data_IF_034243762154
#
_entry.id   IF_034243762154
#
_cell.length_a   1.000
_cell.length_b   1.000
_cell.length_c   1.000
_cell.angle_alpha   90.00
_cell.angle_beta   90.00
_cell.angle_gamma   90.00
#
_symmetry.space_group_name_H-M   'P 1'
#
loop_
_entity.id
_entity.type
_entity.pdbx_description
1 polymer ?
#
# COMPACT_ATOMS: atom_id res chain seq x y z
N UNK A 1 -5.82 -22.65 -7.59
CA UNK A 1 -5.43 -23.27 -8.60
C UNK A 1 -6.74 -23.51 -9.68
N UNK A 2 -7.81 -23.79 -8.93
CA UNK A 2 -9.40 -24.02 -9.95
C UNK A 2 -9.51 -22.84 -10.32
N UNK A 3 -9.30 -21.58 -10.31
CA UNK A 3 -10.27 -20.14 -10.13
C UNK A 3 -9.16 -19.95 -11.57
N UNK A 4 -7.97 -20.22 -11.79
CA UNK A 4 -6.87 -19.20 -12.43
C UNK A 4 -6.95 -20.15 -14.11
N UNK A 5 -7.36 -21.43 -13.37
CA UNK A 5 -7.59 -22.38 -14.66
C UNK A 5 -9.18 -22.21 -15.26
N UNK A 6 -10.06 -21.72 -14.39
CA UNK A 6 -11.38 -21.44 -15.00
C UNK A 6 -11.36 -20.17 -15.61
N UNK A 7 -10.54 -19.22 -15.76
CA UNK A 7 -10.05 -18.08 -15.99
C UNK A 7 -9.28 -18.27 -17.56
N UNK A 8 -8.70 -19.29 -17.74
CA UNK A 8 -8.49 -19.79 -18.99
C UNK A 8 -6.42 -19.25 -18.78
N UNK A 9 -6.43 -19.78 -17.61
CA UNK A 9 -4.70 -19.37 -17.87
C UNK A 9 -3.91 -20.24 -18.21
N UNK A 10 -2.73 -20.97 -18.69
CA UNK A 10 -1.81 -21.42 -18.51
C UNK A 10 -1.66 -22.54 -17.26
N UNK A 11 -1.66 -23.88 -17.46
CA UNK A 11 -1.84 -24.78 -16.44
C UNK A 11 -0.25 -24.51 -15.32
N UNK A 12 0.84 -24.34 -16.33
CA UNK A 12 2.17 -24.37 -15.36
C UNK A 12 2.12 -22.91 -14.82
N UNK A 13 2.09 -22.40 -15.50
CA UNK A 13 1.40 -20.60 -14.94
C UNK A 13 0.83 -20.78 -13.67
N UNK A 14 -0.17 -21.56 -13.90
CA UNK A 14 -1.49 -21.61 -12.63
C UNK A 14 -0.41 -22.26 -11.55
N UNK A 15 -0.03 -23.22 -11.71
CA UNK A 15 0.85 -24.02 -10.56
C UNK A 15 1.77 -23.53 -9.98
N UNK A 16 2.63 -22.46 -10.85
CA UNK A 16 3.45 -21.75 -10.51
C UNK A 16 2.60 -20.46 -9.53
N UNK A 17 2.29 -19.94 -9.97
CA UNK A 17 1.25 -19.10 -9.12
C UNK A 17 0.71 -19.31 -7.58
N UNK A 18 0.21 -20.61 -7.76
CA UNK A 18 -0.45 -21.32 -6.28
C UNK A 18 0.57 -21.26 -5.47
N UNK A 19 1.78 -21.88 -5.64
CA UNK A 19 2.15 -22.08 -4.90
C UNK A 19 3.02 -20.62 -4.19
N UNK A 20 3.45 -19.70 -5.39
CA UNK A 20 3.79 -18.44 -4.81
C UNK A 20 2.84 -17.71 -3.72
N UNK A 21 1.66 -18.11 -4.26
CA UNK A 21 0.55 -16.87 -3.22
C UNK A 21 0.44 -17.99 -2.05
N UNK A 22 0.79 -19.30 -1.79
CA UNK A 22 1.04 -19.56 -0.34
C UNK A 22 2.05 -19.80 0.11
N UNK A 23 3.27 -19.29 -0.03
CA UNK A 23 4.64 -18.60 0.48
C UNK A 23 3.95 -17.33 1.09
N UNK A 24 3.23 -16.53 0.01
CA UNK A 24 3.05 -14.95 0.70
C UNK A 24 2.04 -15.13 1.87
N UNK A 25 0.87 -16.22 1.76
CA UNK A 25 0.05 -16.28 2.60
C UNK A 25 0.06 -15.25 4.03
N UNK A 26 1.14 -16.13 4.98
CA UNK A 26 1.66 -15.82 6.06
C UNK A 26 1.60 -14.62 6.61
N UNK A 27 2.38 -13.88 5.30
CA UNK A 27 2.64 -12.59 5.10
C UNK A 27 1.60 -11.68 5.22
N UNK A 28 0.31 -11.80 4.69
CA UNK A 28 -0.44 -10.80 4.61
C UNK A 28 -0.92 -10.78 5.92
N UNK A 29 -1.19 -11.43 6.70
CA UNK A 29 -1.45 -11.23 8.37
C UNK A 29 -0.52 -10.08 8.91
N UNK A 30 0.68 -10.60 8.57
CA UNK A 30 1.68 -8.95 9.31
C UNK A 30 1.77 -8.13 8.44
N UNK A 31 1.45 -8.09 7.01
CA UNK A 31 0.96 -7.15 6.31
C UNK A 31 -0.10 -6.10 6.82
N UNK A 32 -1.61 -6.98 7.00
CA UNK A 32 -2.35 -6.21 7.55
C UNK A 32 -2.49 -5.36 8.97
N UNK A 33 -1.86 -6.15 9.86
CA UNK A 33 -1.56 -5.69 11.24
C UNK A 33 -0.84 -4.48 11.01
N UNK A 34 -0.07 -4.40 9.67
CA UNK A 34 1.49 -3.05 9.80
C UNK A 34 0.59 -2.39 9.16
N UNK A 35 -0.77 -2.35 7.76
CA UNK A 35 -1.31 -1.16 7.64
C UNK A 35 -2.32 -0.33 8.29
N UNK A 36 -2.92 -1.66 9.05
CA UNK A 36 -3.70 -1.16 10.59
C UNK A 36 -2.85 -0.21 11.59
N UNK A 37 -1.83 -0.68 12.01
CA UNK A 37 -0.44 0.31 12.70
C UNK A 37 -0.49 1.46 12.36
N UNK A 38 0.19 1.42 11.24
CA UNK A 38 0.27 2.22 10.45
C UNK A 38 -0.94 3.54 10.23
N UNK A 39 -2.14 3.47 9.77
CA UNK A 39 -3.32 4.14 9.97
C UNK A 39 -3.75 4.85 11.32
N UNK A 40 -3.81 4.20 12.21
CA UNK A 40 -3.61 4.15 13.51
C UNK A 40 -2.80 5.10 14.43
N UNK A 41 -1.57 5.16 14.17
CA UNK A 41 -0.02 5.64 14.40
C UNK A 41 -0.74 7.38 13.39
N UNK A 42 -0.85 7.43 12.57
CA UNK A 42 -0.85 8.59 11.99
C UNK A 42 -1.92 9.27 12.43
N UNK A 43 -2.88 8.59 13.02
CA UNK A 43 -4.36 9.13 13.47
C UNK A 43 -4.06 9.49 14.84
N UNK A 44 -2.82 9.27 15.83
CA UNK A 44 -2.41 9.80 16.90
C UNK A 44 -1.49 10.66 17.03
N UNK A 45 -1.11 11.27 15.90
CA UNK A 45 0.28 12.35 15.34
C UNK A 45 1.51 11.74 15.57
N UNK A 46 1.47 9.89 15.73
CA UNK A 46 2.56 10.16 15.95
C UNK A 46 3.05 9.23 14.33
N UNK A 47 3.21 9.62 12.89
CA UNK A 47 2.71 9.55 11.54
C UNK A 47 4.58 9.33 10.99
N UNK A 48 5.71 9.68 12.24
CA UNK A 48 6.57 9.19 11.76
C UNK A 48 7.54 7.87 11.88
N UNK A 49 6.56 7.49 12.86
CA UNK A 49 6.95 6.02 13.14
C UNK A 49 7.45 5.06 12.03
N UNK A 50 5.62 4.80 11.65
CA UNK A 50 5.71 3.85 10.28
C UNK A 50 6.94 4.29 9.22
N UNK A 51 7.21 5.25 8.61
CA UNK A 51 8.45 5.29 7.90
C UNK A 51 9.54 4.91 8.07
N UNK A 52 10.13 4.99 9.54
CA UNK A 52 11.39 4.41 10.15
C UNK A 52 11.39 2.87 9.75
N UNK A 53 10.13 2.29 10.66
CA UNK A 53 9.99 0.75 10.19
C UNK A 53 10.03 0.44 8.63
N UNK A 54 9.46 1.08 7.86
CA UNK A 54 9.71 1.01 6.26
C UNK A 54 10.66 0.86 5.75
N UNK A 55 11.77 1.93 5.88
CA UNK A 55 13.34 2.07 5.51
C UNK A 55 13.92 0.77 6.07
N UNK A 56 14.06 0.67 7.17
CA UNK A 56 15.11 -0.34 7.67
C UNK A 56 14.14 -1.83 7.17
N UNK A 57 12.83 -1.83 7.03
CA UNK A 57 12.95 -3.26 5.83
C UNK A 57 12.88 -3.02 4.80
N UNK A 58 12.90 -2.11 4.26
CA UNK A 58 13.24 -2.00 2.83
C UNK A 58 14.57 -2.34 2.28
N UNK A 59 15.48 -1.93 3.59
CA UNK A 59 17.13 -2.00 3.41
C UNK A 59 17.42 -3.36 3.31
N UNK A 60 16.75 -4.03 4.53
CA UNK A 60 16.50 -5.43 4.79
C UNK A 60 16.30 -6.34 3.56
N UNK A 61 15.46 -6.07 2.60
CA UNK A 61 14.92 -6.94 1.93
C UNK A 61 15.81 -6.89 0.93
N UNK A 62 16.58 -6.26 0.38
CA UNK A 62 18.02 -6.91 -0.74
C UNK A 62 18.90 -8.20 0.18
N UNK A 63 19.04 -7.97 1.52
CA UNK A 63 20.17 -8.95 1.82
C UNK A 63 19.52 -10.14 2.06
N UNK A 64 17.79 -10.21 1.99
CA UNK A 64 16.52 -11.34 2.24
C UNK A 64 16.42 -12.15 0.88
N UNK A 65 16.30 -11.03 -0.26
CA UNK A 65 16.32 -12.05 -1.44
C UNK A 65 18.01 -12.12 -1.96
N UNK A 66 18.89 -12.21 -1.51
CA UNK A 66 20.09 -12.57 -1.07
C UNK A 66 20.45 -13.69 -0.60
N UNK A 67 20.02 -13.58 0.56
CA UNK A 67 20.02 -14.78 1.07
C UNK A 67 19.09 -16.17 0.89
N UNK A 68 18.08 -15.93 0.75
CA UNK A 68 16.48 -16.73 0.29
C UNK A 68 16.96 -17.14 -1.51
N UNK A 69 17.35 -16.97 -2.42
CA UNK A 69 17.81 -16.91 -3.77
C UNK A 69 19.23 -17.36 -3.63
N UNK A 70 20.08 -16.81 -3.26
CA UNK A 70 21.42 -17.25 -3.39
C UNK A 70 21.90 -18.35 -2.74
N UNK A 71 21.82 -17.96 -1.51
CA UNK A 71 22.48 -18.84 -0.19
C UNK A 71 21.43 -20.35 -0.01
N UNK A 72 20.49 -19.97 -0.07
CA UNK A 72 19.63 -20.95 -0.01
C UNK A 72 19.51 -21.43 -1.20
N UNK A 73 19.18 -20.93 -2.18
CA UNK A 73 19.46 -21.58 -3.78
C UNK A 73 17.70 -21.99 -4.00
N UNK A 74 16.70 -21.01 -2.93
CA UNK A 74 15.06 -21.23 -3.51
C UNK A 74 14.97 -20.45 -5.19
N UNK A 75 15.31 -19.81 -5.62
CA UNK A 75 15.35 -19.07 -7.00
C UNK A 75 13.71 -18.56 -6.76
N UNK A 76 13.04 -18.60 -7.30
CA UNK A 76 11.96 -17.78 -7.59
C UNK A 76 11.16 -17.56 -6.00
N UNK A 77 11.04 -18.77 -5.56
CA UNK A 77 10.20 -19.43 -4.34
C UNK A 77 11.45 -17.81 -3.75
N UNK A 78 12.27 -17.79 -3.31
CA UNK A 78 13.22 -17.29 -1.99
C UNK A 78 12.80 -15.31 -2.48
N UNK A 79 11.92 -15.23 -3.38
CA UNK A 79 11.23 -13.89 -3.96
C UNK A 79 10.40 -13.70 -2.92
N UNK A 80 9.36 -14.56 -2.45
CA UNK A 80 8.58 -14.80 -1.86
C UNK A 80 8.80 -15.10 -0.19
N UNK A 81 9.52 -15.75 -0.12
CA UNK A 81 9.76 -16.00 1.33
C UNK A 81 10.66 -14.38 1.83
N UNK A 82 11.42 -13.82 1.29
CA UNK A 82 11.82 -12.59 0.95
C UNK A 82 10.93 -11.57 1.50
N UNK A 83 10.02 -11.55 0.32
CA UNK A 83 8.67 -10.32 0.80
C UNK A 83 7.96 -10.75 2.30
N UNK A 84 8.03 -11.92 2.55
CA UNK A 84 7.00 -12.39 3.95
C UNK A 84 8.32 -11.35 4.61
N UNK A 85 9.20 -12.01 4.94
CA UNK A 85 10.22 -11.37 6.05
C UNK A 85 10.06 -9.67 5.92
N UNK A 86 10.00 -9.09 4.80
CA UNK A 86 9.78 -7.78 4.80
C UNK A 86 8.38 -6.98 5.63
N UNK A 87 7.45 -7.63 5.36
CA UNK A 87 6.31 -8.24 5.78
C UNK A 87 6.26 -7.99 7.53
N UNK A 88 6.97 -8.75 8.17
CA UNK A 88 6.86 -9.34 9.37
C UNK A 88 7.90 -8.25 10.06
N UNK A 89 9.15 -7.64 9.56
CA UNK A 89 10.19 -7.18 10.16
C UNK A 89 9.12 -5.58 10.54
N UNK A 90 8.60 -5.17 9.52
CA UNK A 90 7.79 -3.38 9.60
C UNK A 90 7.10 -3.27 10.98
N UNK A 91 6.07 -3.89 11.03
CA UNK A 91 5.28 -4.16 12.01
C UNK A 91 5.63 -4.58 13.44
N UNK A 92 6.57 -5.98 13.20
CA UNK A 92 7.61 -5.74 14.28
C UNK A 92 8.51 -4.65 15.40
N UNK A 93 8.91 -4.18 14.46
CA UNK A 93 10.12 -2.72 14.53
C UNK A 93 8.93 -2.15 15.34
N UNK A 94 7.52 -1.78 14.80
CA UNK A 94 6.80 -0.75 15.54
C UNK A 94 6.60 -0.81 16.94
N UNK A 95 6.19 -2.74 16.73
CA UNK A 95 5.71 -3.33 18.37
C UNK A 95 6.78 -3.23 19.51
N UNK A 96 8.09 -3.22 18.81
CA UNK A 96 8.99 -3.00 19.36
C UNK A 96 9.39 -1.81 20.14
N UNK A 97 9.12 -1.02 19.16
CA UNK A 97 9.21 0.75 19.88
C UNK A 97 8.18 1.51 20.52
N UNK A 98 6.97 0.93 20.50
CA UNK A 98 5.96 1.19 21.20
C UNK A 98 6.17 0.72 22.31
N UNK A 99 6.02 -0.83 22.87
CA UNK A 99 6.71 -0.96 23.82
C UNK A 99 7.47 -1.70 24.68
N UNK A 100 8.15 -1.92 23.76
CA UNK A 100 9.47 -2.73 24.59
C UNK A 100 10.62 -1.53 24.62
N UNK A 101 10.58 0.21 24.42
CA UNK A 101 11.34 1.34 24.90
C UNK A 101 10.26 1.97 25.27
N UNK A 102 11.33 3.30 26.20
CA UNK A 102 10.73 3.90 27.49
C UNK A 102 10.18 4.86 26.19
N UNK A 103 11.06 5.87 25.21
CA UNK A 103 10.37 6.36 24.90
C UNK A 103 9.31 6.30 23.77
N UNK A 104 9.26 5.29 23.46
CA UNK A 104 8.06 4.86 22.41
C UNK A 104 6.90 4.56 23.36
N UNK A 105 6.87 4.19 24.23
CA UNK A 105 5.54 4.00 25.44
C UNK A 105 5.50 4.72 25.60
N UNK A 106 6.45 6.34 26.65
CA UNK A 106 5.84 7.65 27.12
C UNK A 106 5.85 7.95 25.91
N UNK A 107 5.64 8.60 24.73
CA UNK A 107 4.65 9.37 23.24
C UNK A 107 3.89 8.82 23.40
N UNK A 108 3.96 7.30 23.79
CA UNK A 108 2.56 6.64 22.56
C UNK A 108 1.47 6.90 24.27
N UNK A 109 1.39 7.52 25.45
CA UNK A 109 0.75 7.47 26.51
C UNK A 109 0.44 9.11 26.47
N UNK A 110 1.43 9.85 25.98
CA UNK A 110 1.31 11.38 25.57
C UNK A 110 0.37 11.30 24.85
N UNK A 111 0.23 10.94 23.43
CA UNK A 111 -0.36 11.16 22.25
C UNK A 111 -1.85 10.45 22.42
N UNK A 112 -2.24 9.57 23.61
CA UNK A 112 -3.79 8.82 23.89
C UNK A 112 -4.03 9.57 24.40
N UNK A 113 -3.01 10.81 25.34
CA UNK A 113 -3.76 11.25 26.70
C UNK A 113 -3.97 10.93 27.92
N UNK A 114 -3.68 9.92 27.87
CA UNK A 114 -3.37 8.40 29.15
C UNK A 114 -3.53 9.36 30.62
N UNK A 115 -2.69 10.49 30.17
CA UNK A 115 -2.20 11.40 31.65
C UNK A 115 -3.21 11.83 32.20
N UNK A 116 -4.31 12.13 31.12
CA UNK A 116 -5.49 13.12 31.45
C UNK A 116 -6.98 12.25 32.06
N UNK A 117 -6.65 11.02 32.22
CA UNK A 117 -7.47 10.10 32.56
C UNK A 117 -6.73 9.18 33.91
N UNK A 118 -5.49 10.11 34.45
CA UNK A 118 -4.76 8.91 35.24
C UNK A 118 -4.24 7.56 35.20
N UNK A 119 -4.22 7.37 33.82
CA UNK A 119 -3.48 6.20 33.01
C UNK A 119 -1.93 6.53 33.08
N UNK A 120 -1.24 5.66 33.61
CA UNK A 120 0.14 5.92 33.53
C UNK A 120 1.08 4.46 33.01
N UNK A 121 -0.05 3.13 32.86
CA UNK A 121 0.62 2.02 31.87
C UNK A 121 -0.01 1.44 30.74
N UNK A 122 0.22 1.11 30.15
CA UNK A 122 -0.03 0.08 29.09
C UNK A 122 0.31 -0.94 29.03
N UNK A 123 -0.44 -2.01 28.41
CA UNK A 123 -0.08 -3.14 28.52
C UNK A 123 -1.06 -3.65 26.93
N UNK A 124 -0.21 -4.36 25.90
CA UNK A 124 -0.61 -4.27 24.69
C UNK A 124 -1.80 -5.93 25.09
N UNK A 125 -1.46 -6.55 26.01
CA UNK A 125 -2.45 -8.51 26.18
C UNK A 125 -3.76 -7.46 26.36
N UNK A 126 -3.88 -6.80 27.78
CA UNK A 126 -5.11 -6.23 28.29
C UNK A 126 -5.75 -5.15 27.32
N UNK A 127 -4.97 -4.03 26.33
CA UNK A 127 -5.84 -3.45 25.43
C UNK A 127 -6.12 -4.47 23.78
N UNK A 128 -5.83 -5.48 24.13
CA UNK A 128 -6.08 -6.51 22.88
C UNK A 128 -7.69 -6.93 23.63
N UNK A 129 -7.22 -7.64 24.60
CA UNK A 129 -8.50 -8.15 25.02
C UNK A 129 -9.74 -7.13 25.63
N UNK A 130 -9.61 -5.88 25.71
CA UNK A 130 -10.78 -4.91 26.03
C UNK A 130 -11.36 -4.83 24.56
N UNK A 131 -10.39 -4.36 23.36
CA UNK A 131 -10.55 -4.36 22.49
C UNK A 131 -11.63 -4.97 21.85
N UNK A 132 -11.08 -6.65 21.55
CA UNK A 132 -11.54 -7.77 20.71
C UNK A 132 -12.80 -8.53 21.73
N UNK A 133 -12.90 -7.95 23.11
CA UNK A 133 -14.20 -8.31 24.20
C UNK A 133 -15.51 -7.09 24.03
N UNK A 134 -15.34 -6.00 23.05
CA UNK A 134 -16.26 -5.50 22.61
C UNK A 134 -17.06 -5.39 21.82
N UNK A 135 -18.51 -5.96 22.12
CA UNK A 135 -18.72 -6.16 20.48
C UNK A 135 -19.53 -5.06 20.16
N UNK A 136 -19.85 -3.46 20.86
CA UNK A 136 -20.35 -2.69 20.57
C UNK A 136 -18.99 -1.74 19.67
N UNK A 137 -17.66 -1.99 19.96
CA UNK A 137 -16.78 -1.54 19.77
C UNK A 137 -16.12 -2.33 18.78
N UNK A 138 -16.78 -3.27 17.94
CA UNK A 138 -16.64 -3.75 16.88
C UNK A 138 -17.75 -3.50 15.98
N UNK A 139 -18.42 -3.39 16.27
CA UNK A 139 -19.72 -2.72 15.68
C UNK A 139 -19.86 -1.56 15.06
N UNK A 140 -19.07 -0.53 15.92
CA UNK A 140 -18.37 1.27 15.28
C UNK A 140 -17.13 0.89 14.51
N UNK A 141 -16.34 -0.23 14.47
CA UNK A 141 -15.04 -0.09 13.61
C UNK A 141 -15.92 -0.98 12.23
N UNK A 142 -16.91 -1.62 12.07
CA UNK A 142 -17.64 -2.51 10.90
C UNK A 142 -17.92 -1.36 10.55
N UNK A 143 -18.98 -0.81 10.74
CA UNK A 143 -19.56 0.51 10.17
C UNK A 143 -19.07 1.14 9.83
N UNK A 144 -17.79 1.52 9.93
CA UNK A 144 -16.75 2.61 9.21
C UNK A 144 -15.84 1.87 8.18
N UNK A 145 -15.76 0.39 8.55
CA UNK A 145 -14.78 -0.41 7.65
C UNK A 145 -15.76 -0.60 6.34
N UNK A 146 -17.07 -1.06 6.31
CA UNK A 146 -17.69 -1.93 5.19
C UNK A 146 -17.71 -0.49 4.21
N UNK A 147 -18.26 0.73 4.32
CA UNK A 147 -18.30 1.29 3.79
C UNK A 147 -16.67 1.97 2.26
N UNK A 148 -15.89 1.87 3.79
CA UNK A 148 -14.42 1.76 3.38
C UNK A 148 -13.95 1.04 2.24
N UNK A 149 -14.25 -0.45 2.20
CA UNK A 149 -14.35 -1.29 1.62
C UNK A 149 -14.98 -1.36 0.11
N UNK A 150 -15.71 -0.36 -0.01
CA UNK A 150 -15.99 0.32 -1.54
C UNK A 150 -15.27 1.04 -2.25
N UNK A 151 -14.84 1.45 -1.32
CA UNK A 151 -13.71 2.68 -2.20
C UNK A 151 -12.86 1.95 -3.12
N UNK A 152 -12.46 0.57 -2.50
CA UNK A 152 -11.40 -0.28 -3.07
C UNK A 152 -12.11 -1.40 -4.58
N UNK A 153 -13.40 -1.05 -4.79
CA UNK A 153 -13.99 -1.55 -5.96
C UNK A 153 -13.22 -1.10 -7.07
N UNK A 154 -12.84 0.47 -7.36
CA UNK A 154 -12.06 0.90 -8.37
C UNK A 154 -10.33 -0.14 -8.57
N UNK A 155 -10.21 -0.66 -7.76
CA UNK A 155 -8.27 -1.65 -7.35
C UNK A 155 -9.12 -2.76 -8.33
N UNK A 156 -9.93 -3.39 -7.48
CA UNK A 156 -10.75 -4.68 -8.08
C UNK A 156 -10.81 -4.36 -10.23
N UNK A 157 -11.93 -3.36 -10.37
CA UNK A 157 -12.07 -3.33 -11.41
C UNK A 157 -10.90 -3.11 -12.75
N UNK A 158 -9.67 -2.57 -11.93
CA UNK A 158 -8.63 -2.35 -12.37
C UNK A 158 -8.01 -3.90 -12.25
N UNK A 159 -7.67 -4.50 -11.48
CA UNK A 159 -7.66 -6.06 -11.53
C UNK A 159 -8.19 -6.82 -12.38
N UNK A 160 -9.55 -6.57 -12.64
CA UNK A 160 -10.08 -7.47 -13.63
C UNK A 160 -10.12 -7.23 -14.96
N UNK A 161 -9.70 -5.80 -15.16
CA UNK A 161 -9.07 -5.22 -16.57
C UNK A 161 -7.91 -5.87 -17.07
N UNK A 162 -6.50 -5.76 -15.94
CA UNK A 162 -5.50 -6.53 -16.41
C UNK A 162 -5.30 -8.31 -16.68
N UNK A 163 -6.30 -9.04 -16.36
CA UNK A 163 -6.81 -9.79 -16.08
C UNK A 163 -7.60 -10.40 -17.60
N UNK A 164 -8.60 -9.75 -18.11
CA UNK A 164 -8.81 -9.79 -18.91
C UNK A 164 -7.56 -9.16 -20.20
N UNK A 165 -6.85 -8.39 -20.51
CA UNK A 165 -6.28 -7.98 -21.44
C UNK A 165 -5.21 -9.59 -22.09
N UNK A 166 -5.32 -10.46 -20.75
CA UNK A 166 -4.53 -11.47 -20.76
C UNK A 166 -5.33 -12.25 -21.97
N UNK A 167 -6.15 -12.03 -22.67
CA UNK A 167 -7.74 -12.21 -23.35
C UNK A 167 -7.70 -12.02 -25.00
N UNK A 168 -6.88 -10.48 -25.12
CA UNK A 168 -6.59 -9.78 -26.37
C UNK A 168 -5.93 -10.66 -27.32
N UNK A 169 -6.41 -10.74 -28.49
CA UNK A 169 -6.22 -11.22 -29.75
C UNK A 169 -5.75 -10.39 -30.37
N UNK A 170 -4.92 -10.46 -31.41
CA UNK A 170 -3.99 -11.82 -31.35
C UNK A 170 -2.95 -11.98 -29.83
N UNK A 171 -2.60 -11.27 -29.48
CA UNK A 171 -1.18 -11.49 -28.74
C UNK A 171 -1.40 -10.98 -27.51
N UNK A 172 -1.97 -11.70 -26.83
CA UNK A 172 -2.28 -11.38 -24.91
C UNK A 172 -1.46 -11.43 -24.52
N UNK A 173 0.16 -11.90 -24.95
CA UNK A 173 1.40 -11.87 -23.96
C UNK A 173 1.59 -10.74 -23.80
N UNK A 174 1.67 -9.99 -24.94
CA UNK A 174 2.08 -8.38 -24.82
C UNK A 174 1.25 -7.52 -24.24
N UNK A 175 -0.18 -7.54 -24.57
CA UNK A 175 -0.95 -6.76 -23.92
C UNK A 175 -1.18 -7.36 -22.15
N UNK A 176 -0.78 -8.08 -21.77
CA UNK A 176 -0.66 -8.26 -20.78
C UNK A 176 0.73 -7.99 -19.71
N UNK A 177 1.62 -8.37 -20.59
CA UNK A 177 3.36 -7.19 -20.31
C UNK A 177 3.08 -6.06 -20.14
N UNK A 178 2.08 -5.24 -21.12
CA UNK A 178 1.92 -4.01 -21.13
C UNK A 178 1.26 -3.68 -20.30
N UNK A 179 0.05 -3.75 -19.76
CA UNK A 179 -1.05 -3.55 -18.52
C UNK A 179 0.33 -3.97 -17.32
N UNK A 180 1.09 -4.68 -17.29
CA UNK A 180 1.90 -4.62 -15.99
C UNK A 180 2.56 -3.58 -15.80
N UNK A 181 3.04 -3.51 -16.64
CA UNK A 181 4.45 -2.19 -16.55
C UNK A 181 3.53 -0.69 -16.80
N UNK A 182 2.56 -0.54 -17.38
CA UNK A 182 1.47 0.52 -16.97
C UNK A 182 0.78 0.45 -15.89
N UNK A 183 0.63 -0.33 -15.18
CA UNK A 183 0.19 -0.68 -13.61
C UNK A 183 0.87 -0.09 -12.44
N UNK A 184 2.36 -0.59 -12.90
CA UNK A 184 3.54 -0.29 -11.81
C UNK A 184 4.20 1.34 -12.19
N UNK A 185 3.83 1.93 -13.49
CA UNK A 185 4.60 3.33 -13.81
C UNK A 185 2.97 4.04 -13.09
N UNK A 186 1.64 3.74 -13.32
CA UNK A 186 0.46 4.33 -12.30
C UNK A 186 0.59 4.24 -10.94
N UNK A 187 1.19 2.93 -10.55
CA UNK A 187 1.40 2.87 -8.65
C UNK A 187 2.24 3.68 -8.38
N UNK A 188 3.61 4.42 -9.31
CA UNK A 188 4.37 5.07 -8.94
C UNK A 188 4.12 6.52 -8.96
N UNK A 189 3.35 6.88 -10.02
CA UNK A 189 2.92 8.51 -10.22
C UNK A 189 2.11 8.16 -8.41
N UNK A 190 0.63 7.49 -8.27
CA UNK A 190 0.01 7.39 -7.47
C UNK A 190 0.21 7.51 -5.82
N UNK A 191 1.44 7.09 -5.69
CA UNK A 191 1.91 7.24 -4.22
C UNK A 191 1.95 8.54 -4.04
N UNK A 192 2.43 9.43 -4.51
CA UNK A 192 2.72 11.13 -3.81
C UNK A 192 1.10 11.74 -3.58
N UNK A 193 0.34 11.79 -4.59
CA UNK A 193 -1.04 12.08 -4.14
C UNK A 193 -1.61 11.37 -2.60
N UNK A 194 -1.20 10.03 -2.89
CA UNK A 194 -1.58 8.98 -1.32
C UNK A 194 -1.05 9.67 -0.30
N UNK A 195 -0.09 9.84 0.02
CA UNK A 195 0.65 10.62 1.04
C UNK A 195 -0.02 11.72 1.70
N UNK A 196 -0.42 12.43 0.48
CA UNK A 196 -1.25 13.90 0.77
C UNK A 196 -2.55 13.98 1.55
N UNK A 197 -3.23 12.73 0.71
CA UNK A 197 -4.38 12.24 1.26
C UNK A 197 -4.58 11.77 2.47
N UNK A 198 -3.83 10.75 3.23
CA UNK A 198 -3.97 10.68 3.95
C UNK A 198 -3.39 10.99 5.22
N UNK A 199 -1.87 12.39 4.94
CA UNK A 199 -2.04 13.36 6.14
C UNK A 199 -3.05 14.22 6.15
N UNK A 200 -3.42 14.49 5.02
CA UNK A 200 -4.51 15.60 5.13
C UNK A 200 -5.87 15.24 6.09
N UNK A 201 -6.34 13.65 5.62
CA UNK A 201 -7.49 13.41 6.12
C UNK A 201 -7.11 13.26 7.49
N UNK A 202 -6.43 12.53 7.85
CA UNK A 202 -5.95 12.49 9.23
C UNK A 202 -5.63 14.10 9.98
N UNK A 203 -5.32 14.96 9.25
CA UNK A 203 -4.95 16.38 10.02
C UNK A 203 -6.25 17.19 10.27
N UNK A 204 -7.50 16.98 9.19
CA UNK A 204 -8.61 17.00 9.22
C UNK A 204 -9.42 16.66 10.22
N UNK A 205 -9.40 15.59 10.22
CA UNK A 205 -9.69 14.48 11.41
C UNK A 205 -9.49 15.12 13.07
N UNK A 206 -8.41 15.41 12.90
CA UNK A 206 -7.83 15.62 14.38
C UNK A 206 -8.61 17.42 14.63
N UNK A 207 -8.18 18.67 13.83
CA UNK A 207 -8.77 19.44 13.64
C UNK A 207 -10.62 19.72 14.33
N UNK A 208 -10.94 18.70 13.38
CA UNK A 208 -12.48 18.47 13.40
C UNK A 208 -12.97 17.97 14.86
N UNK A 209 -11.82 16.99 15.40
CA UNK A 209 -12.10 16.56 17.03
C UNK A 209 -11.56 17.51 18.08
N UNK A 210 -10.88 18.72 17.77
CA UNK A 210 -10.37 19.37 18.55
C UNK A 210 -11.71 20.58 18.64
N UNK A 211 -12.59 20.28 17.64
CA UNK A 211 -13.67 21.63 17.75
C UNK A 211 -12.99 22.32 16.94
N UNK A 212 -12.06 23.15 15.76
CA UNK A 212 -11.83 23.77 15.16
C UNK A 212 -11.97 23.42 13.67
N UNK A 213 -13.06 23.77 13.31
CA UNK A 213 -13.65 23.77 12.09
C UNK A 213 -13.18 24.59 10.35
N UNK A 214 -12.56 25.90 11.40
CA UNK A 214 -11.63 26.89 10.50
C UNK A 214 -10.20 26.12 10.08
N UNK A 215 -9.75 25.52 11.00
CA UNK A 215 -8.81 25.08 10.80
C UNK A 215 -8.57 23.81 9.88
N UNK A 216 -9.79 23.04 10.10
CA UNK A 216 -10.13 21.74 9.29
C UNK A 216 -10.16 22.19 7.76
N UNK A 217 -11.04 23.46 8.01
CA UNK A 217 -11.20 24.19 6.08
C UNK A 217 -9.61 24.43 5.50
N UNK A 218 -9.29 24.81 6.10
CA UNK A 218 -7.87 25.37 6.01
C UNK A 218 -7.02 24.10 5.43
N UNK A 219 -6.85 23.27 6.15
CA UNK A 219 -6.13 21.89 5.86
C UNK A 219 -6.68 21.21 4.44
N UNK A 220 -8.38 21.22 4.73
CA UNK A 220 -8.72 20.59 3.68
C UNK A 220 -8.06 21.23 2.03
N UNK A 221 -8.35 22.61 1.91
CA UNK A 221 -8.04 23.09 0.56
C UNK A 221 -6.43 23.04 0.80
N UNK A 222 -5.80 22.90 1.56
CA UNK A 222 -3.92 23.01 1.42
C UNK A 222 -3.79 21.50 0.72
N UNK A 223 -4.34 20.55 1.17
CA UNK A 223 -4.58 18.83 0.97
C UNK A 223 -5.28 19.09 -0.47
N UNK A 224 -5.82 19.70 -1.02
CA UNK A 224 -6.59 19.69 -1.94
C UNK A 224 -5.70 20.31 -3.14
N UNK A 225 -5.18 21.36 -2.88
CA UNK A 225 -3.89 22.11 -3.67
C UNK A 225 -2.87 21.12 -4.08
N UNK A 226 -2.39 20.49 -3.18
CA UNK A 226 -0.83 19.98 -3.17
C UNK A 226 -1.31 18.59 -3.99
N UNK A 227 -1.88 17.32 -3.79
CA UNK A 227 -2.45 16.56 -4.13
C UNK A 227 -2.78 17.35 -6.37
N UNK A 228 -4.03 18.13 -6.28
CA UNK A 228 -3.93 18.60 -7.44
C UNK A 228 -2.19 18.93 -8.12
N UNK A 229 -1.63 19.72 -7.11
CA UNK A 229 -0.15 20.16 -7.94
C UNK A 229 0.73 18.85 -8.07
N UNK A 230 0.69 17.99 -7.12
CA UNK A 230 1.61 16.51 -7.85
C UNK A 230 1.22 15.45 -8.43
N UNK A 231 -0.42 15.76 -8.82
CA UNK A 231 -1.14 15.11 -10.01
C UNK A 231 -0.75 15.86 -11.07
N UNK A 232 -0.89 16.89 -11.01
CA UNK A 232 -0.80 17.81 -12.42
C UNK A 232 1.11 17.61 -12.97
N UNK A 233 1.72 17.69 -11.89
CA UNK A 233 3.14 17.85 -12.21
C UNK A 233 3.81 16.16 -12.58
N UNK A 234 2.71 15.18 -11.97
CA UNK A 234 3.21 13.77 -12.90
C UNK A 234 2.24 13.74 -14.06
N UNK A 235 1.36 13.80 -14.34
CA UNK A 235 0.95 13.87 -15.61
C UNK A 235 1.61 14.23 -16.91
N UNK A 236 2.06 15.68 -16.18
CA UNK A 236 2.97 16.88 -17.29
C UNK A 236 4.57 15.41 -17.93
N UNK A 237 4.87 15.18 -16.71
CA UNK A 237 5.97 14.54 -16.57
C UNK A 237 5.77 13.02 -17.31
N UNK A 238 4.58 12.52 -17.23
CA UNK A 238 3.93 11.14 -18.37
C UNK A 238 3.92 11.98 -19.96
N UNK A 239 3.67 12.98 -20.15
CA UNK A 239 3.18 13.42 -21.04
C UNK A 239 4.23 14.08 -22.03
N UNK A 240 4.90 14.77 -21.33
CA UNK A 240 6.85 15.46 -21.56
C UNK A 240 7.89 14.17 -22.05
N UNK A 241 7.65 13.45 -21.58
CA UNK A 241 8.56 12.34 -21.63
C UNK A 241 8.45 11.34 -22.79
N UNK A 242 9.61 11.37 -23.49
CA UNK A 242 9.36 10.28 -24.59
C UNK A 242 8.85 9.23 -24.20
N UNK A 243 6.85 8.71 -24.41
CA UNK A 243 6.20 7.34 -24.41
C UNK A 243 7.20 6.08 -24.49
N UNK A 244 8.48 6.22 -25.05
CA UNK A 244 9.22 4.82 -24.84
C UNK A 244 10.37 4.66 -23.62
N UNK A 245 10.28 5.79 -22.61
CA UNK A 245 11.85 5.52 -21.91
C UNK A 245 11.19 4.95 -20.48
N UNK A 246 10.14 5.45 -19.83
CA UNK A 246 9.41 4.79 -18.58
C UNK A 246 9.42 3.46 -19.14
N UNK A 247 8.61 2.72 -20.39
CA UNK A 247 8.37 1.12 -20.64
C UNK A 247 10.05 0.72 -20.88
N UNK A 248 10.81 1.18 -21.36
CA UNK A 248 12.12 0.71 -21.62
C UNK A 248 12.96 0.27 -20.01
N UNK A 249 12.34 1.37 -19.10
CA UNK A 249 13.31 0.64 -17.93
C UNK A 249 12.51 -1.01 -17.15
N UNK A 250 11.43 -1.48 -17.77
CA UNK A 250 10.74 -2.37 -17.44
C UNK A 250 11.27 -3.67 -18.38
N UNK A 251 11.13 -3.74 -19.70
CA UNK A 251 11.20 -4.61 -20.75
C UNK A 251 12.72 -4.07 -21.50
N UNK A 252 12.96 -5.26 -22.50
CA UNK A 252 13.92 -4.90 -23.50
C UNK A 252 13.34 -4.97 -24.86
N UNK A 253 11.89 -5.81 -24.90
CA UNK A 253 11.47 -6.38 -25.79
C UNK A 253 10.58 -5.01 -26.32
N UNK A 254 10.90 -5.11 -27.53
CA UNK A 254 10.19 -3.80 -28.16
C UNK A 254 8.73 -3.94 -28.43
N UNK A 255 8.10 -4.95 -28.64
CA UNK A 255 7.21 -5.06 -29.04
C UNK A 255 6.19 -4.62 -27.59
N UNK A 256 6.80 -5.23 -26.51
CA UNK A 256 5.98 -4.68 -25.01
C UNK A 256 6.06 -3.00 -24.68
N UNK A 257 7.28 -2.40 -24.99
CA UNK A 257 7.65 -1.52 -24.76
C UNK A 257 6.79 -0.24 -25.77
N UNK A 258 6.68 -0.80 -27.44
CA UNK A 258 5.62 -0.13 -28.52
C UNK A 258 4.33 -0.07 -27.69
N UNK A 259 3.84 -1.17 -27.16
CA UNK A 259 2.31 -1.70 -27.11
C UNK A 259 1.94 -0.31 -25.21
N UNK A 260 2.94 -0.99 -24.78
CA UNK A 260 2.90 0.10 -23.35
C UNK A 260 3.04 1.86 -23.56
N UNK A 261 3.77 1.98 -24.96
CA UNK A 261 4.18 3.89 -25.04
C UNK A 261 2.72 3.76 -25.25
N UNK A 262 1.77 2.93 -26.35
CA UNK A 262 0.40 3.77 -26.89
C UNK A 262 -0.45 4.21 -25.89
N UNK A 263 -0.13 3.56 -24.75
CA UNK A 263 -1.48 3.85 -23.71
C UNK A 263 -0.74 5.26 -22.75
N UNK A 264 0.52 5.33 -22.52
CA UNK A 264 0.99 6.72 -21.90
C UNK A 264 0.08 7.59 -21.85
N UNK A 265 -0.08 8.19 -22.81
CA UNK A 265 -1.12 9.31 -23.13
C UNK A 265 -2.16 9.44 -22.11
N UNK A 266 -3.33 8.07 -22.26
CA UNK A 266 -4.14 8.23 -21.31
C UNK A 266 -3.95 7.91 -19.98
N UNK A 267 -2.97 7.20 -19.79
CA UNK A 267 -2.18 7.19 -18.37
C UNK A 267 -2.00 8.52 -17.88
N UNK A 268 -1.72 9.83 -18.68
CA UNK A 268 -1.42 11.10 -18.14
C UNK A 268 -2.16 11.43 -17.78
N UNK A 269 -3.76 11.50 -18.66
CA UNK A 269 -5.10 12.29 -18.36
C UNK A 269 -5.58 11.21 -17.06
N UNK A 270 -5.19 10.23 -16.97
CA UNK A 270 -5.96 9.13 -15.43
C UNK A 270 -5.04 9.80 -14.46
N UNK A 271 -3.89 9.79 -14.35
CA UNK A 271 -3.03 10.23 -13.23
C UNK A 271 -3.58 11.75 -12.93
N UNK A 272 -3.57 12.43 -13.28
CA UNK A 272 -4.57 13.54 -13.35
C UNK A 272 -5.98 13.81 -12.71
N UNK A 273 -6.43 12.83 -13.14
CA UNK A 273 -7.89 12.67 -12.75
C UNK A 273 -8.55 12.08 -11.59
N UNK A 274 -7.47 10.88 -11.58
CA UNK A 274 -7.49 9.76 -10.22
C UNK A 274 -6.83 10.65 -9.04
N UNK A 275 -5.97 11.72 -9.03
CA UNK A 275 -5.47 12.15 -7.79
C UNK A 275 -5.91 13.75 -7.44
N UNK A 276 -7.36 13.98 -7.76
CA UNK A 276 -7.89 15.37 -7.67
C UNK A 276 -9.61 14.36 -6.88
#
# INVERSE_FOLDING_TARGET
YPLLIALGQPDDLSVMTETYLRILTPGLWSYSINWTLTAWLQAIEMADVPPWAALVGGLLHVPFNLFFIRICGWGWLGVGAATVMFQVVQPTMVFLYLFCTKRGHDRLLEQLGAKGIGRTELSFGAELYAAVSSPWGIYQYLELAIPGLLVVSEWWASEVAIFLSGRLQPNPEFALSAMAIYQSINSACFMLPVGVSVGGSTRVGNLLGANDPSGAGLASGVCIGAAATLSCVAACFLYLVPHSYLPSLFSTDEEVIRETSSTITLLSIYVFADGI
#
